data_IF_291283145648
#
_entry.id   IF_291283145648
#
_cell.length_a   1.000
_cell.length_b   1.000
_cell.length_c   1.000
_cell.angle_alpha   90.00
_cell.angle_beta   90.00
_cell.angle_gamma   90.00
#
_symmetry.space_group_name_H-M   'P 1'
#
loop_
_entity.id
_entity.type
_entity.pdbx_description
1 polymer ?
#
# COMPACT_ATOMS: atom_id res chain seq x y z
N UNK A 1 -8.52 25.31 -33.24
CA UNK A 1 -8.10 24.52 -32.37
C UNK A 1 -9.40 23.43 -32.37
N UNK A 2 -9.02 22.53 -32.60
CA UNK A 2 -10.72 21.65 -32.96
C UNK A 2 -10.55 20.91 -31.52
N UNK A 3 -11.57 21.46 -30.81
CA UNK A 3 -12.38 20.65 -29.73
C UNK A 3 -12.44 19.35 -30.34
N UNK A 4 -11.04 18.58 -29.97
CA UNK A 4 -11.19 17.34 -29.75
C UNK A 4 -11.62 16.21 -28.69
N UNK A 5 -12.92 15.65 -29.30
CA UNK A 5 -13.32 14.30 -28.26
C UNK A 5 -13.17 14.17 -26.76
N UNK A 6 -13.83 15.19 -26.33
CA UNK A 6 -13.78 15.45 -24.43
C UNK A 6 -14.99 14.50 -24.34
N UNK A 7 -14.73 13.04 -23.96
CA UNK A 7 -15.54 11.96 -23.46
C UNK A 7 -15.82 11.92 -22.37
N UNK A 8 -16.77 12.50 -21.82
CA UNK A 8 -16.85 12.37 -20.29
C UNK A 8 -16.75 11.41 -19.48
N UNK A 9 -17.17 10.09 -19.98
CA UNK A 9 -17.46 8.82 -19.67
C UNK A 9 -16.16 8.37 -19.67
N UNK A 10 -14.91 8.68 -20.14
CA UNK A 10 -13.61 7.82 -19.78
C UNK A 10 -12.95 8.53 -18.62
N UNK A 11 -13.31 9.96 -18.16
CA UNK A 11 -12.60 10.46 -17.38
C UNK A 11 -13.28 9.92 -15.93
N UNK A 12 -13.91 9.10 -15.85
CA UNK A 12 -14.62 8.38 -14.38
C UNK A 12 -15.73 8.62 -14.00
N UNK A 13 -16.26 8.99 -12.41
CA UNK A 13 -16.92 9.39 -12.01
C UNK A 13 -17.46 10.81 -12.19
N UNK A 14 -18.38 11.74 -12.45
CA UNK A 14 -18.92 13.21 -12.25
C UNK A 14 -19.36 12.81 -11.19
N UNK A 15 -19.11 13.92 -10.42
CA UNK A 15 -18.90 14.36 -8.78
C UNK A 15 -19.50 15.73 -9.05
N UNK A 16 -21.01 16.04 -9.02
CA UNK A 16 -21.94 17.21 -8.82
C UNK A 16 -21.09 18.18 -7.49
N UNK A 17 -21.48 19.35 -7.76
CA UNK A 17 -21.21 20.12 -6.48
C UNK A 17 -21.80 19.89 -5.38
N UNK A 18 -23.01 19.76 -6.02
CA UNK A 18 -24.47 19.50 -4.92
C UNK A 18 -23.94 17.74 -3.84
N UNK A 19 -23.07 17.07 -4.51
CA UNK A 19 -23.15 15.80 -4.10
C UNK A 19 -21.84 15.34 -3.58
N UNK A 20 -21.33 16.31 -3.53
CA UNK A 20 -19.42 16.29 -2.69
C UNK A 20 -19.69 18.08 -1.95
N UNK A 21 -20.57 18.76 -1.98
CA UNK A 21 -20.66 20.20 -1.10
C UNK A 21 -19.68 20.95 -1.63
N UNK A 22 -18.92 20.55 -2.81
CA UNK A 22 -18.01 21.70 -3.49
C UNK A 22 -18.46 22.93 -4.02
N UNK A 23 -17.41 23.71 -4.38
CA UNK A 23 -18.05 25.21 -5.40
C UNK A 23 -18.21 24.55 -6.84
N UNK A 24 -17.62 23.76 -7.13
CA UNK A 24 -17.67 22.54 -8.75
C UNK A 24 -17.82 21.21 -9.12
N UNK A 25 -17.51 21.40 -9.80
CA UNK A 25 -17.96 19.84 -10.34
C UNK A 25 -16.77 19.87 -10.67
N UNK A 26 -15.77 18.11 -10.93
CA UNK A 26 -15.09 17.56 -11.14
C UNK A 26 -15.43 16.03 -11.90
N UNK A 27 -14.45 15.81 -12.45
CA UNK A 27 -14.60 14.00 -12.77
C UNK A 27 -13.20 12.92 -11.70
N UNK A 28 -13.66 12.30 -11.34
CA UNK A 28 -12.52 11.41 -10.59
C UNK A 28 -12.64 10.10 -11.34
N UNK A 29 -11.08 9.77 -11.36
CA UNK A 29 -10.52 8.68 -11.71
C UNK A 29 -9.73 8.10 -11.29
N UNK A 30 -9.14 7.18 -11.05
CA UNK A 30 -8.32 6.68 -10.46
C UNK A 30 -6.79 5.35 -11.12
N UNK A 31 -5.82 6.38 -10.55
CA UNK A 31 -4.38 5.60 -11.25
C UNK A 31 -4.19 3.97 -10.25
N UNK A 32 -3.43 3.80 -10.48
CA UNK A 32 -2.85 2.21 -9.31
C UNK A 32 -1.38 2.40 -9.85
N UNK A 33 -0.70 2.42 -8.63
CA UNK A 33 1.03 2.30 -8.76
C UNK A 33 1.38 1.13 -8.06
N UNK A 34 2.24 0.31 -8.57
CA UNK A 34 2.55 -1.18 -8.45
C UNK A 34 3.33 -0.69 -6.80
N UNK A 35 3.37 -1.98 -6.13
CA UNK A 35 4.12 -1.93 -4.86
C UNK A 35 4.99 -3.52 -5.04
N UNK A 36 5.84 -3.38 -5.32
CA UNK A 36 7.05 -4.66 -5.29
C UNK A 36 7.23 -5.61 -4.29
N UNK A 37 7.15 -6.73 -4.23
CA UNK A 37 8.05 -7.31 -3.23
C UNK A 37 9.33 -7.39 -3.59
N UNK A 38 10.05 -7.57 -2.35
CA UNK A 38 11.55 -7.34 -2.38
C UNK A 38 12.02 -8.72 -2.56
N UNK A 39 11.19 -9.75 -1.81
CA UNK A 39 11.47 -11.54 -2.16
C UNK A 39 10.46 -11.84 -3.38
N UNK A 40 9.75 -11.65 -3.81
CA UNK A 40 9.28 -12.16 -5.24
C UNK A 40 9.57 -11.39 -6.55
N UNK A 41 10.32 -10.12 -6.51
CA UNK A 41 11.18 -9.70 -7.73
C UNK A 41 9.63 -9.11 -8.50
N UNK A 42 8.07 -8.61 -8.02
CA UNK A 42 7.31 -9.11 -9.14
C UNK A 42 6.40 -7.46 -8.40
N UNK A 43 5.54 -6.83 -8.95
CA UNK A 43 4.10 -6.39 -8.19
C UNK A 43 3.45 -7.27 -7.78
N UNK A 44 3.29 -7.02 -5.96
CA UNK A 44 2.19 -7.89 -5.38
C UNK A 44 0.38 -7.23 -5.01
N UNK A 45 1.02 -5.93 -4.82
CA UNK A 45 -0.19 -4.74 -4.60
C UNK A 45 -0.58 -3.95 -5.76
N UNK A 46 -1.13 -3.18 -5.10
CA UNK A 46 -1.16 -1.46 -6.32
C UNK A 46 -1.77 -0.72 -5.57
N UNK A 47 -1.36 0.40 -5.14
CA UNK A 47 -2.03 1.84 -4.29
C UNK A 47 -2.95 2.55 -5.31
N UNK A 48 -4.30 2.46 -4.58
CA UNK A 48 -5.60 3.46 -5.47
C UNK A 48 -4.92 4.61 -5.00
N UNK A 49 -4.73 5.36 -6.52
CA UNK A 49 -4.33 7.02 -5.79
C UNK A 49 -5.66 7.80 -6.83
N UNK A 50 -6.59 8.40 -6.08
CA UNK A 50 -7.59 9.01 -6.53
C UNK A 50 -6.89 10.58 -7.62
N UNK A 51 -7.37 10.85 -8.87
CA UNK A 51 -7.22 11.62 -9.62
C UNK A 51 -8.33 12.69 -10.10
N UNK A 52 -8.41 13.86 -9.83
CA UNK A 52 -9.16 14.42 -10.33
C UNK A 52 -9.53 15.14 -11.49
N UNK A 53 -9.76 16.02 -12.34
CA UNK A 53 -10.30 16.85 -13.66
C UNK A 53 -11.25 17.40 -13.40
N UNK A 54 -11.26 19.12 -13.76
CA UNK A 54 -11.84 19.94 -13.51
C UNK A 54 -13.00 20.15 -15.06
N UNK A 55 -14.20 20.52 -15.19
CA UNK A 55 -14.87 20.48 -16.17
C UNK A 55 -14.22 21.16 -17.26
N UNK A 56 -13.67 21.93 -17.34
CA UNK A 56 -12.82 22.54 -18.34
C UNK A 56 -11.60 21.84 -18.91
N UNK A 57 -11.10 20.50 -18.10
CA UNK A 57 -10.18 19.55 -18.12
C UNK A 57 -8.78 19.69 -17.47
N UNK A 58 -8.93 20.39 -16.34
CA UNK A 58 -7.45 21.02 -16.20
C UNK A 58 -7.71 19.83 -14.71
N UNK A 59 -6.30 19.04 -14.60
CA UNK A 59 -5.99 18.45 -13.45
C UNK A 59 -6.11 19.02 -12.00
N UNK A 60 -6.62 18.91 -11.50
CA UNK A 60 -7.01 19.01 -9.77
C UNK A 60 -5.41 18.11 -9.12
N UNK A 61 -4.83 18.89 -8.15
CA UNK A 61 -3.95 18.04 -7.13
C UNK A 61 -4.73 17.46 -5.81
N UNK A 62 -4.39 16.08 -5.78
CA UNK A 62 -4.84 15.69 -4.60
C UNK A 62 -5.55 16.05 -3.70
N UNK A 63 -4.16 16.91 -3.18
CA UNK A 63 -4.24 17.62 -1.71
C UNK A 63 -5.28 19.30 -1.75
N UNK A 64 -5.42 19.79 -3.08
CA UNK A 64 -6.45 20.57 -3.41
C UNK A 64 -7.99 20.26 -3.79
N UNK A 65 -8.10 18.97 -4.32
CA UNK A 65 -9.11 18.20 -4.55
C UNK A 65 -9.85 17.53 -3.26
N UNK A 66 -9.22 17.45 -1.92
CA UNK A 66 -9.37 17.45 -0.61
C UNK A 66 -10.06 18.66 0.49
N UNK A 67 -9.04 19.62 0.25
CA UNK A 67 -9.17 20.88 0.54
C UNK A 67 -10.65 21.50 0.32
N UNK A 68 -10.93 21.35 -1.12
CA UNK A 68 -12.15 21.40 -1.45
C UNK A 68 -13.39 20.83 -0.90
N UNK A 69 -13.19 19.47 0.19
CA UNK A 69 -14.43 19.28 0.07
C UNK A 69 -14.72 19.38 2.31
N UNK A 70 -15.74 20.01 2.08
CA UNK A 70 -15.94 20.23 3.91
C UNK A 70 -15.81 19.18 4.24
N UNK A 71 -15.38 19.39 5.50
CA UNK A 71 -15.48 18.17 6.66
C UNK A 71 -17.05 17.97 6.86
N UNK A 72 -16.95 16.49 7.60
CA UNK A 72 -18.16 16.03 8.17
C UNK A 72 -18.62 14.84 7.35
N UNK A 73 -20.28 15.00 6.76
CA UNK A 73 -20.63 14.17 6.18
C UNK A 73 -20.68 14.59 4.81
N UNK A 74 -19.96 15.55 4.06
CA UNK A 74 -19.56 15.96 2.72
C UNK A 74 -18.86 14.78 2.57
N UNK A 75 -17.46 15.27 3.81
CA UNK A 75 -16.01 14.40 3.71
C UNK A 75 -16.01 12.75 3.68
N UNK A 76 -17.05 11.86 4.42
CA UNK A 76 -17.47 10.93 4.64
C UNK A 76 -18.40 10.71 3.14
N UNK A 77 -18.83 11.11 2.28
CA UNK A 77 -19.73 10.40 1.15
C UNK A 77 -18.09 10.89 -0.26
N UNK A 78 -17.57 11.79 0.00
CA UNK A 78 -16.83 12.00 -1.10
C UNK A 78 -15.67 10.47 -0.74
N UNK A 79 -15.31 10.48 0.78
CA UNK A 79 -14.28 9.10 0.88
C UNK A 79 -15.19 7.92 0.17
N UNK A 80 -16.40 7.78 0.60
CA UNK A 80 -16.98 6.49 0.26
C UNK A 80 -16.97 6.05 -1.68
N UNK A 81 -17.48 7.45 -2.29
CA UNK A 81 -17.36 7.56 -3.89
C UNK A 81 -16.03 7.15 -4.38
N UNK A 82 -14.81 7.78 -3.51
CA UNK A 82 -13.57 7.33 -3.93
C UNK A 82 -13.18 5.52 -3.99
N UNK A 83 -13.14 5.45 -2.62
CA UNK A 83 -13.36 3.87 -2.76
C UNK A 83 -14.10 3.30 -3.47
N UNK A 84 -15.42 3.57 -3.95
CA UNK A 84 -16.19 2.41 -4.33
C UNK A 84 -14.88 2.96 -6.05
N UNK A 85 -15.33 3.65 -5.95
CA UNK A 85 -14.41 3.75 -8.13
C UNK A 85 -13.49 3.07 -7.92
N UNK A 86 -12.69 3.32 -7.06
CA UNK A 86 -11.21 2.33 -6.82
C UNK A 86 -11.14 0.90 -6.86
N UNK A 87 -12.26 0.14 -6.21
CA UNK A 87 -12.49 -0.99 -6.60
C UNK A 87 -13.18 -1.53 -7.67
N UNK A 88 -14.05 -0.58 -7.87
CA UNK A 88 -14.61 -0.88 -9.25
C UNK A 88 -13.63 -0.75 -10.76
N UNK A 89 -12.90 0.35 -10.55
CA UNK A 89 -11.68 0.32 -11.84
C UNK A 89 -10.44 -1.01 -11.32
N UNK A 90 -10.07 -1.10 -10.04
CA UNK A 90 -9.58 -2.04 -10.10
C UNK A 90 -9.35 -3.84 -10.76
N UNK A 91 -11.01 -4.31 -10.09
CA UNK A 91 -11.99 -5.33 -10.69
C UNK A 91 -11.72 -5.53 -12.04
N UNK A 92 -12.16 -3.86 -12.75
CA UNK A 92 -12.42 -4.09 -14.47
C UNK A 92 -10.98 -4.22 -14.73
N UNK A 93 -9.79 -4.29 -14.07
CA UNK A 93 -8.24 -4.18 -14.74
C UNK A 93 -7.96 -5.86 -14.77
N UNK A 94 -8.91 -6.80 -13.91
CA UNK A 94 -8.80 -8.24 -14.31
C UNK A 94 -7.78 -8.44 -13.32
N UNK A 95 -6.94 -7.86 -12.60
CA UNK A 95 -6.33 -8.85 -11.24
C UNK A 95 -7.05 -9.62 -10.11
N UNK A 96 -6.53 -11.11 -10.51
CA UNK A 96 -6.78 -11.41 -9.41
C UNK A 96 -6.14 -12.02 -8.32
N UNK A 97 -4.96 -11.66 -8.31
CA UNK A 97 -3.64 -11.74 -7.57
C UNK A 97 -3.88 -11.07 -6.11
N UNK A 98 -3.39 -9.70 -7.25
CA UNK A 98 -2.89 -8.42 -6.07
C UNK A 98 -3.81 -8.24 -4.87
N UNK A 99 -3.15 -7.71 -3.95
CA UNK A 99 -4.23 -6.43 -3.02
C UNK A 99 -4.11 -4.63 -3.42
N UNK A 100 -5.25 -4.58 -3.24
CA UNK A 100 -5.65 -3.01 -3.75
C UNK A 100 -5.44 -2.53 -2.26
N UNK A 101 -4.54 -1.58 -2.15
CA UNK A 101 -4.31 -0.60 -0.99
C UNK A 101 -5.35 0.44 -1.47
N UNK A 102 -5.84 0.84 -0.40
CA UNK A 102 -7.23 1.97 -0.34
C UNK A 102 -6.93 3.33 0.62
N UNK A 103 -6.36 4.42 0.16
CA UNK A 103 -6.72 5.52 1.25
C UNK A 103 -8.05 5.49 2.11
N UNK A 104 -7.61 5.31 3.37
CA UNK A 104 -9.09 6.00 4.02
C UNK A 104 -8.82 6.92 5.02
N UNK A 105 -9.68 8.02 4.52
CA UNK A 105 -9.85 9.29 5.72
C UNK A 105 -10.30 8.72 7.11
N UNK A 106 -9.20 9.32 7.99
CA UNK A 106 -8.78 8.78 9.28
C UNK A 106 -10.40 8.87 10.14
N UNK A 107 -11.03 10.18 9.73
CA UNK A 107 -12.31 10.66 10.26
C UNK A 107 -13.37 9.22 9.66
N UNK A 108 -13.07 9.16 8.40
CA UNK A 108 -14.71 8.26 7.96
C UNK A 108 -13.99 7.09 8.15
N UNK A 109 -12.91 6.17 8.96
CA UNK A 109 -12.54 5.47 9.24
C UNK A 109 -13.38 4.58 10.60
N UNK A 110 -12.88 5.74 11.58
CA UNK A 110 -13.93 5.90 12.99
C UNK A 110 -15.51 5.95 12.48
N UNK A 111 -16.06 6.68 11.75
CA UNK A 111 -17.57 6.83 11.52
C UNK A 111 -17.84 5.61 10.94
N UNK A 112 -16.93 5.05 9.92
CA UNK A 112 -17.74 3.90 9.11
C UNK A 112 -17.51 2.24 10.15
N UNK A 113 -17.02 2.61 11.14
CA UNK A 113 -17.77 1.01 12.27
C UNK A 113 -18.76 0.79 12.41
N UNK A 114 -19.92 1.92 12.57
CA UNK A 114 -21.25 2.35 13.23
C UNK A 114 -21.73 2.39 11.70
N UNK A 115 -21.42 2.53 10.70
CA UNK A 115 -22.19 2.03 9.50
C UNK A 115 -21.29 1.10 8.37
N UNK A 116 -21.68 -0.11 8.05
CA UNK A 116 -21.15 -1.36 7.77
C UNK A 116 -21.05 -1.06 5.45
N UNK A 117 -20.63 0.58 5.47
CA UNK A 117 -20.44 0.80 4.01
C UNK A 117 -19.64 -0.29 3.69
N UNK A 118 -18.32 -0.12 3.42
CA UNK A 118 -17.45 -0.51 3.25
C UNK A 118 -17.17 -2.24 3.09
N UNK A 119 -17.93 -2.57 3.99
CA UNK A 119 -18.25 -4.25 4.27
C UNK A 119 -18.96 -4.65 3.19
N UNK A 120 -20.44 -3.50 2.57
CA UNK A 120 -21.58 -4.11 1.97
C UNK A 120 -21.21 -3.68 0.27
N UNK A 121 -20.05 -2.64 0.63
CA UNK A 121 -19.51 -2.57 -0.96
C UNK A 121 -18.42 -3.63 -1.32
N UNK A 122 -17.69 -4.25 -0.58
CA UNK A 122 -16.83 -4.82 -1.04
C UNK A 122 -17.90 -6.50 -1.06
N UNK A 123 -18.87 -6.41 -0.24
CA UNK A 123 -19.51 -7.85 -0.53
C UNK A 123 -20.22 -7.48 -2.39
N UNK A 124 -21.12 -6.65 -2.22
CA UNK A 124 -22.04 -6.06 -3.57
C UNK A 124 -20.81 -5.85 -4.56
N UNK A 125 -19.68 -5.90 -4.71
CA UNK A 125 -18.79 -6.24 -5.82
C UNK A 125 -17.83 -7.39 -5.91
N UNK A 126 -18.10 -8.74 -5.08
CA UNK A 126 -17.54 -9.96 -4.73
C UNK A 126 -15.91 -9.76 -4.52
N UNK A 127 -15.81 -8.81 -4.24
CA UNK A 127 -13.85 -8.28 -3.58
C UNK A 127 -13.93 -8.76 -2.66
N UNK A 128 -12.56 -9.58 -2.21
CA UNK A 128 -12.41 -10.44 -1.09
C UNK A 128 -12.08 -9.38 -0.29
N UNK A 129 -12.33 -9.29 0.92
CA UNK A 129 -11.53 -7.96 1.85
C UNK A 129 -10.24 -8.45 2.39
N UNK A 130 -9.94 -9.99 2.39
CA UNK A 130 -8.29 -10.27 2.57
C UNK A 130 -7.18 -9.51 1.21
N UNK A 131 -8.03 -9.38 0.16
CA UNK A 131 -7.51 -8.48 -0.81
C UNK A 131 -7.13 -7.02 -0.43
N UNK A 132 -7.90 -6.82 0.61
CA UNK A 132 -7.58 -5.14 0.59
C UNK A 132 -6.66 -4.94 1.81
N UNK A 133 -6.17 -3.09 1.52
CA UNK A 133 -4.97 -3.10 2.71
C UNK A 133 -5.63 -1.71 2.80
N UNK A 134 -5.88 -1.30 4.09
CA UNK A 134 -6.63 -0.19 4.39
C UNK A 134 -5.34 0.20 4.93
N UNK A 135 -5.21 2.00 4.21
CA UNK A 135 -3.86 3.01 4.41
C UNK A 135 -4.49 3.83 5.32
N UNK A 136 -4.25 4.11 6.29
CA UNK A 136 -4.65 5.67 7.43
C UNK A 136 -3.07 5.96 7.72
N UNK A 137 -3.71 7.59 6.99
CA UNK A 137 -2.83 8.39 7.62
C UNK A 137 -2.89 9.03 8.94
N UNK A 138 -1.91 9.75 9.39
CA UNK A 138 -1.89 10.47 10.61
C UNK A 138 -2.71 11.03 11.39
N UNK A 139 -3.45 10.64 12.42
CA UNK A 139 -4.65 11.59 12.88
C UNK A 139 -4.44 12.05 14.15
N UNK A 140 -4.98 13.50 14.66
CA UNK A 140 -4.51 13.96 16.11
C UNK A 140 -4.70 13.25 17.12
N UNK A 141 -4.04 12.93 18.12
CA UNK A 141 -3.70 12.43 18.88
C UNK A 141 -5.02 12.16 19.89
N UNK A 142 -6.07 13.19 19.79
CA UNK A 142 -7.58 13.46 20.72
C UNK A 142 -8.55 11.80 20.25
N UNK A 143 -8.29 11.15 18.94
CA UNK A 143 -9.17 10.43 18.83
C UNK A 143 -8.66 8.72 18.72
N UNK A 144 -7.23 8.63 19.53
CA UNK A 144 -6.81 7.20 19.36
C UNK A 144 -7.45 6.55 19.41
N UNK A 145 -8.04 6.40 20.47
CA UNK A 145 -9.35 5.24 21.05
C UNK A 145 -9.87 4.64 20.06
N UNK A 146 -10.75 5.82 19.62
CA UNK A 146 -11.65 5.45 18.12
C UNK A 146 -10.93 4.51 17.14
N UNK A 147 -10.07 5.30 16.51
CA UNK A 147 -9.29 4.88 15.61
C UNK A 147 -8.59 3.44 16.13
N UNK A 148 -8.24 3.23 17.33
CA UNK A 148 -7.56 1.29 17.52
C UNK A 148 -9.32 0.52 17.56
N UNK A 149 -10.64 1.11 17.57
CA UNK A 149 -11.67 0.01 17.44
C UNK A 149 -11.95 0.34 16.07
N UNK A 150 -11.79 1.27 15.02
CA UNK A 150 -11.77 1.25 13.89
C UNK A 150 -11.11 -0.03 12.87
N UNK A 151 -9.71 0.37 13.75
CA UNK A 151 -8.63 -0.55 12.73
C UNK A 151 -9.17 -2.04 13.17
N UNK A 152 -9.65 -2.12 14.71
CA UNK A 152 -10.32 -3.86 14.99
C UNK A 152 -11.41 -4.42 13.45
N UNK A 153 -12.56 -3.51 13.04
CA UNK A 153 -13.14 -3.56 12.87
C UNK A 153 -12.70 -3.83 11.42
N UNK A 154 -12.07 -3.13 10.41
CA UNK A 154 -11.78 -3.90 9.37
C UNK A 154 -10.34 -4.94 9.37
N UNK A 155 -10.03 -4.90 10.40
CA UNK A 155 -9.20 -6.15 10.82
C UNK A 155 -9.77 -8.04 10.56
N UNK A 156 -11.18 -7.52 11.15
CA UNK A 156 -12.01 -8.42 11.61
C UNK A 156 -12.78 -8.80 10.42
N UNK A 157 -13.15 -7.94 9.40
CA UNK A 157 -13.98 -8.04 7.80
C UNK A 157 -12.76 -9.02 7.40
N UNK A 158 -10.94 -8.90 7.38
CA UNK A 158 -10.46 -9.97 7.09
C UNK A 158 -8.99 -8.64 6.45
N UNK A 159 -9.38 -7.19 6.35
CA UNK A 159 -8.27 -6.39 5.51
C UNK A 159 -6.97 -6.08 6.75
N UNK A 160 -5.85 -6.07 5.25
CA UNK A 160 -4.63 -5.69 6.09
C UNK A 160 -4.93 -4.32 6.74
N UNK A 161 -4.07 -3.64 7.91
CA UNK A 161 -3.64 -2.74 8.37
C UNK A 161 -2.82 -1.96 8.01
N UNK A 162 -2.67 -0.97 7.25
CA UNK A 162 -1.17 0.03 6.80
C UNK A 162 -1.25 1.32 7.57
N UNK A 163 0.10 1.48 8.16
CA UNK A 163 0.16 3.11 8.60
C UNK A 163 0.96 3.49 7.65
N UNK A 164 0.77 4.85 6.94
CA UNK A 164 1.02 5.54 6.05
C UNK A 164 2.07 6.65 6.75
N UNK A 165 2.95 6.77 5.60
CA UNK A 165 3.68 8.23 6.55
C UNK A 165 4.36 8.07 7.22
N UNK A 166 4.87 7.00 7.35
CA UNK A 166 5.79 6.81 8.97
C UNK A 166 6.95 7.31 8.82
N UNK A 167 7.70 8.53 9.33
CA UNK A 167 9.37 9.15 9.46
C UNK A 167 8.70 11.12 9.11
N UNK A 168 7.57 10.98 8.42
CA UNK A 168 7.46 12.70 7.84
C UNK A 168 7.47 13.65 9.22
N UNK A 169 7.56 13.07 10.17
CA UNK A 169 7.96 14.25 11.58
C UNK A 169 6.65 14.17 12.17
N UNK A 170 5.86 13.16 11.90
CA UNK A 170 4.62 13.34 12.79
C UNK A 170 4.47 11.65 13.61
N UNK A 171 5.33 11.04 13.21
CA UNK A 171 5.43 9.67 13.06
C UNK A 171 5.85 9.29 14.82
N UNK A 172 4.94 8.19 15.22
CA UNK A 172 5.07 8.22 16.97
C UNK A 172 4.51 6.02 16.71
N UNK A 173 6.13 6.08 17.45
CA UNK A 173 6.34 4.35 17.53
C UNK A 173 4.84 3.79 18.71
N UNK A 174 4.47 4.59 19.27
CA UNK A 174 2.98 4.61 20.52
C UNK A 174 1.94 4.01 19.25
N UNK A 175 1.56 4.63 18.08
CA UNK A 175 0.89 3.83 17.30
C UNK A 175 1.07 2.64 16.37
N UNK A 176 2.35 2.61 16.49
CA UNK A 176 2.60 1.09 16.12
C UNK A 176 2.25 0.22 16.87
N UNK A 177 2.82 0.46 18.63
CA UNK A 177 2.17 -0.96 19.19
C UNK A 177 0.74 -0.82 19.61
N UNK A 178 -0.10 0.13 19.56
CA UNK A 178 -1.45 0.05 19.91
C UNK A 178 -2.31 -0.24 18.75
N UNK A 179 -2.00 0.37 17.22
CA UNK A 179 -2.85 -0.58 16.11
C UNK A 179 -2.43 -1.64 15.90
N UNK A 180 -1.05 -1.99 16.12
CA UNK A 180 -0.55 -3.34 15.46
C UNK A 180 -0.68 -3.46 13.68
N UNK A 181 -0.51 -2.40 13.13
CA UNK A 181 -0.33 -2.39 11.69
C UNK A 181 0.68 -4.06 10.97
N UNK A 182 -0.20 -4.29 10.31
CA UNK A 182 0.33 -5.35 9.14
C UNK A 182 1.49 -4.74 8.33
N UNK A 183 1.72 -3.55 7.78
CA UNK A 183 2.56 -3.16 7.19
C UNK A 183 2.87 -1.69 7.65
N UNK A 184 4.08 -1.43 7.77
CA UNK A 184 4.49 0.30 7.99
C UNK A 184 4.85 0.48 6.63
N UNK A 185 4.37 2.00 6.23
CA UNK A 185 5.08 2.71 4.79
C UNK A 185 5.93 3.83 5.41
N UNK A 186 7.22 3.51 5.29
CA UNK A 186 8.39 4.80 5.41
C UNK A 186 7.72 5.64 3.94
N UNK A 187 7.58 7.03 4.61
CA UNK A 187 7.92 7.98 3.86
C UNK A 187 9.31 8.64 3.46
N UNK A 188 8.27 9.46 1.74
CA UNK A 188 9.16 9.62 0.96
C UNK A 188 10.20 10.66 1.24
N UNK A 189 10.52 11.20 2.08
CA UNK A 189 11.32 12.18 2.29
C UNK A 189 12.87 11.63 3.73
N UNK A 190 12.55 10.52 4.35
CA UNK A 190 12.84 9.62 4.94
C UNK A 190 13.83 8.92 3.69
N UNK A 191 13.33 8.16 3.01
CA UNK A 191 13.64 7.66 1.57
C UNK A 191 14.82 8.37 0.77
N UNK A 192 14.47 9.79 0.53
CA UNK A 192 15.75 10.56 0.16
C UNK A 192 16.66 10.99 1.28
N UNK A 193 16.38 11.11 1.99
CA UNK A 193 17.74 11.62 2.94
C UNK A 193 18.62 10.10 3.19
N UNK A 194 18.11 9.16 3.22
CA UNK A 194 18.95 7.77 3.45
C UNK A 194 20.23 8.23 2.24
N UNK A 195 20.07 8.95 0.91
CA UNK A 195 21.00 8.81 -0.11
C UNK A 195 22.10 10.12 0.28
N UNK A 196 21.14 11.08 1.05
CA UNK A 196 21.89 12.72 0.86
C UNK A 196 22.82 12.25 2.65
N UNK A 197 21.94 11.86 3.31
CA UNK A 197 22.49 12.14 4.78
C UNK A 197 23.61 11.11 5.37
N UNK A 198 24.77 10.76 5.60
CA UNK A 198 25.30 9.09 6.10
C UNK A 198 24.30 9.00 7.67
N UNK A 199 24.05 9.85 8.87
CA UNK A 199 23.27 9.48 9.59
C UNK A 199 22.36 8.80 9.39
N UNK A 200 21.25 9.39 8.27
CA UNK A 200 20.13 8.57 8.14
C UNK A 200 19.86 7.33 7.69
N UNK A 201 20.94 7.36 6.86
CA UNK A 201 21.66 5.89 5.88
C UNK A 201 21.69 4.56 7.15
N UNK A 202 22.83 5.12 8.10
CA UNK A 202 23.06 4.19 8.98
C UNK A 202 21.86 3.93 10.56
N UNK A 203 21.34 4.77 10.65
CA UNK A 203 19.75 4.85 11.30
C UNK A 203 18.45 3.73 10.26
N UNK A 204 18.69 3.51 8.99
CA UNK A 204 17.61 3.52 8.18
C UNK A 204 17.45 1.87 8.39
N UNK A 205 18.02 0.37 8.06
CA UNK A 205 18.37 0.02 8.65
C UNK A 205 18.10 -0.70 9.62
N UNK A 206 18.60 0.36 10.90
CA UNK A 206 18.03 0.05 12.35
C UNK A 206 16.46 0.35 12.52
N UNK A 207 15.49 1.13 12.05
CA UNK A 207 14.60 2.11 11.95
C UNK A 207 13.66 0.75 11.57
N UNK A 208 13.90 -0.40 9.86
CA UNK A 208 13.43 -1.07 9.16
C UNK A 208 13.15 -2.68 10.25
N UNK A 209 14.54 -2.78 11.29
CA UNK A 209 14.59 -3.89 12.07
C UNK A 209 13.76 -3.74 13.25
N UNK A 210 13.63 -2.27 13.75
CA UNK A 210 12.51 -1.89 14.71
C UNK A 210 11.32 -2.39 14.40
N UNK A 211 10.78 -1.96 13.10
CA UNK A 211 9.55 -2.09 12.46
C UNK A 211 9.01 -3.56 12.60
N UNK A 212 10.39 -4.79 12.51
CA UNK A 212 9.98 -5.57 11.95
C UNK A 212 9.44 -6.99 13.45
N UNK A 213 10.55 -6.01 14.42
CA UNK A 213 10.50 -6.47 15.73
C UNK A 213 8.59 -6.02 16.35
N UNK A 214 8.27 -5.14 15.89
CA UNK A 214 6.94 -4.69 16.35
C UNK A 214 5.51 -5.94 15.46
N UNK A 215 6.37 -6.76 14.56
CA UNK A 215 5.40 -7.12 13.79
C UNK A 215 5.07 -6.73 12.42
N UNK A 216 5.50 -5.89 12.14
CA UNK A 216 5.21 -5.27 10.41
C UNK A 216 5.61 -5.54 9.51
N UNK A 217 5.52 -5.49 8.57
CA UNK A 217 5.97 -5.62 6.95
C UNK A 217 6.37 -4.23 6.84
N UNK A 218 7.63 -4.14 6.38
CA UNK A 218 8.16 -2.77 5.94
C UNK A 218 7.61 -2.29 4.37
N UNK A 219 7.27 -1.15 4.26
CA UNK A 219 7.09 -1.09 2.63
C UNK A 219 8.13 0.18 2.92
N UNK A 220 8.80 0.39 1.62
CA UNK A 220 9.67 1.72 1.04
C UNK A 220 9.09 2.39 0.45
N UNK A 221 8.83 4.04 0.42
CA UNK A 221 7.90 5.14 -0.70
C UNK A 221 9.09 5.59 -0.92
N UNK A 222 8.42 6.10 -2.12
CA UNK A 222 8.95 7.52 -2.95
C UNK A 222 10.44 7.07 -3.48
N UNK A 223 10.92 5.66 -3.95
CA UNK A 223 12.02 5.13 -4.53
C UNK A 223 12.35 5.47 -5.69
N UNK A 224 13.03 6.68 -6.13
CA UNK A 224 13.04 7.37 -7.60
C UNK A 224 14.61 6.92 -8.15
N UNK A 225 15.76 6.63 -7.02
CA UNK A 225 16.49 6.27 -7.62
C UNK A 225 17.24 5.11 -7.34
N UNK A 226 18.68 4.30 -8.22
CA UNK A 226 18.81 2.70 -7.71
C UNK A 226 19.66 2.97 -6.67
N UNK A 227 20.15 4.05 -6.48
CA UNK A 227 20.56 4.03 -4.77
C UNK A 227 19.60 3.61 -3.68
N UNK A 228 18.56 4.66 -3.47
CA UNK A 228 17.76 4.69 -2.92
C UNK A 228 17.40 2.94 -3.03
N UNK A 229 16.40 2.43 -3.82
CA UNK A 229 16.48 0.85 -4.49
C UNK A 229 17.37 -0.10 -3.18
N UNK A 230 18.87 0.40 -3.57
CA UNK A 230 19.62 -0.86 -3.23
C UNK A 230 19.74 -0.43 -1.53
N UNK A 231 19.58 0.76 -0.92
CA UNK A 231 19.86 1.20 0.39
C UNK A 231 18.14 0.57 0.88
N UNK A 232 17.36 0.37 0.30
CA UNK A 232 16.10 -0.30 0.76
C UNK A 232 16.33 -1.72 0.97
N UNK A 233 16.35 -2.16 0.03
CA UNK A 233 17.11 -3.74 0.10
C UNK A 233 18.10 -4.09 0.67
N UNK A 234 19.10 -3.70 1.04
CA UNK A 234 20.25 -3.65 2.42
C UNK A 234 19.65 -3.35 3.58
N UNK A 235 18.93 -2.54 3.40
CA UNK A 235 17.79 -2.46 4.99
C UNK A 235 16.65 -3.79 5.20
N UNK A 236 16.57 -4.39 4.31
CA UNK A 236 15.55 -5.64 4.31
C UNK A 236 13.92 -5.30 4.31
N UNK A 237 13.99 -4.14 3.60
CA UNK A 237 12.54 -3.68 3.19
C UNK A 237 12.20 -4.99 3.03
N UNK A 238 10.53 -5.11 2.69
CA UNK A 238 9.82 -6.18 2.18
C UNK A 238 8.70 -5.81 0.95
N UNK A 239 9.02 -4.85 1.26
CA UNK A 239 7.63 -4.12 -0.21
C UNK A 239 8.79 -2.98 -0.27
N UNK A 240 8.71 -2.75 -1.85
CA UNK A 240 9.03 -1.34 -2.74
C UNK A 240 8.36 -0.59 -3.59
N UNK A 241 8.28 0.43 -3.53
CA UNK A 241 7.58 1.67 -3.96
C UNK A 241 7.77 3.04 -4.47
N UNK A 242 8.23 3.26 -5.82
CA UNK A 242 8.36 4.53 -6.65
C UNK A 242 8.86 4.57 -7.76
N UNK A 243 8.59 5.59 -8.57
CA UNK A 243 9.05 5.72 -9.69
C UNK A 243 10.38 5.44 -10.59
N UNK A 244 11.06 4.83 -9.06
CA UNK A 244 12.27 3.50 -10.27
C UNK A 244 11.73 2.57 -10.86
N UNK A 245 10.54 1.89 -10.03
CA UNK A 245 10.22 0.67 -10.42
C UNK A 245 8.59 0.78 -11.57
N UNK A 246 8.18 1.77 -10.88
CA UNK A 246 6.81 2.49 -11.96
C UNK A 246 6.02 3.30 -11.23
N UNK A 247 5.70 4.49 -12.37
CA UNK A 247 4.79 5.69 -12.07
C UNK A 247 3.29 5.00 -11.65
N UNK A 248 2.31 6.01 -10.96
CA UNK A 248 0.74 5.78 -10.97
C UNK A 248 0.04 5.59 -12.92
N UNK A 249 -0.64 5.04 -13.08
CA UNK A 249 -1.35 4.24 -14.66
C UNK A 249 -2.26 3.92 -13.91
N UNK A 250 -3.34 4.20 -15.27
CA UNK A 250 -4.91 3.86 -15.37
C UNK A 250 -4.91 2.23 -15.05
N UNK A 251 -3.87 1.61 -15.78
CA UNK A 251 -3.43 -0.38 -16.41
C UNK A 251 -2.43 -0.32 -15.08
N UNK A 252 -2.14 -1.51 -15.00
CA UNK A 252 -1.23 -2.46 -14.23
C UNK A 252 -0.34 -2.65 -14.77
N UNK A 253 1.06 -2.91 -13.81
CA UNK A 253 2.35 -3.29 -14.60
C UNK A 253 2.45 -4.73 -14.99
N UNK A 254 2.73 -5.00 -15.73
CA UNK A 254 3.29 -6.39 -16.33
C UNK A 254 3.74 -7.16 -15.14
N UNK A 255 3.85 -8.27 -14.83
CA UNK A 255 4.82 -9.51 -13.54
C UNK A 255 6.24 -9.14 -14.34
N UNK A 256 6.63 -8.83 -15.31
CA UNK A 256 8.17 -9.41 -15.33
C UNK A 256 8.60 -7.86 -16.00
N UNK A 257 7.55 -6.36 -15.64
CA UNK A 257 8.59 -5.51 -15.94
C UNK A 257 9.72 -5.05 -15.38
N UNK A 258 10.08 -5.45 -14.07
CA UNK A 258 10.73 -4.81 -13.23
C UNK A 258 12.21 -5.94 -13.16
N UNK A 259 11.86 -7.31 -13.82
CA UNK A 259 12.66 -7.97 -13.40
C UNK A 259 14.53 -7.73 -13.57
N UNK A 260 14.86 -7.22 -14.79
CA UNK A 260 16.40 -6.46 -15.08
C UNK A 260 16.38 -5.36 -13.89
N UNK A 261 15.53 -4.94 -13.65
CA UNK A 261 15.92 -3.92 -12.09
C UNK A 261 16.30 -4.66 -11.07
N UNK A 262 15.73 -5.55 -10.44
CA UNK A 262 15.54 -6.75 -9.58
C UNK A 262 17.10 -7.48 -9.77
N UNK A 263 17.24 -7.93 -11.19
CA UNK A 263 18.44 -8.46 -11.46
C UNK A 263 19.67 -7.54 -11.22
N UNK A 264 19.85 -6.06 -11.54
CA UNK A 264 20.60 -5.23 -10.97
C UNK A 264 20.92 -5.26 -9.36
N UNK A 265 19.57 -4.99 -8.97
CA UNK A 265 19.84 -4.74 -7.39
C UNK A 265 20.61 -6.39 -6.51
N UNK A 266 20.10 -6.89 -6.98
CA UNK A 266 20.98 -8.41 -6.62
C UNK A 266 22.27 -8.54 -6.83
N UNK A 267 22.28 -8.18 -8.02
CA UNK A 267 23.94 -8.31 -8.46
C UNK A 267 24.93 -7.03 -7.41
N UNK A 268 24.29 -5.72 -7.66
CA UNK A 268 25.21 -4.93 -6.29
C UNK A 268 24.83 -5.01 -4.67
N UNK A 269 23.97 -6.08 -4.35
CA UNK A 269 23.88 -6.18 -3.20
C UNK A 269 24.65 -7.25 -2.48
N UNK A 270 25.12 -8.22 -3.46
CA UNK A 270 25.89 -9.06 -3.20
C UNK A 270 25.28 -10.48 -3.19
N UNK A 271 23.61 -10.79 -3.49
CA UNK A 271 22.42 -11.62 -3.07
C UNK A 271 22.53 -12.05 -4.15
N UNK A 272 22.54 -13.27 -4.42
CA UNK A 272 22.02 -14.30 -5.63
C UNK A 272 20.74 -14.14 -5.91
N UNK A 273 20.71 -13.96 -7.09
CA UNK A 273 19.01 -14.47 -7.64
C UNK A 273 18.50 -15.55 -7.07
N UNK A 274 17.20 -16.00 -6.51
CA UNK A 274 16.60 -17.60 -6.69
C UNK A 274 16.62 -17.73 -7.68
N UNK A 275 17.55 -19.15 -8.00
CA UNK A 275 17.57 -20.22 -9.02
C UNK A 275 16.07 -20.90 -9.59
N UNK A 276 15.31 -20.31 -10.55
CA UNK A 276 14.73 -21.11 -11.12
C UNK A 276 14.47 -22.73 -10.73
N UNK A 277 15.73 -23.36 -10.69
CA UNK A 277 16.28 -24.82 -11.00
C UNK A 277 15.41 -25.44 -9.71
N UNK A 278 15.67 -24.83 -8.41
CA UNK A 278 15.48 -25.77 -7.58
C UNK A 278 14.12 -26.85 -7.21
N UNK A 279 12.89 -26.14 -7.86
CA UNK A 279 12.04 -26.80 -7.41
C UNK A 279 11.55 -27.89 -7.73
N UNK A 280 12.24 -28.11 -9.20
CA UNK A 280 11.68 -29.87 -9.90
C UNK A 280 12.39 -31.28 -8.92
N UNK A 281 13.02 -30.95 -7.58
CA UNK A 281 13.31 -32.53 -7.56
C UNK A 281 13.30 -32.41 -6.09
N UNK A 282 12.56 -32.51 -5.00
CA UNK A 282 12.32 -33.01 -3.59
C UNK A 282 10.49 -33.45 -3.31
N UNK A 283 10.44 -34.53 -3.45
CA UNK A 283 9.29 -35.32 -2.95
C UNK A 283 9.69 -35.74 -1.76
N UNK A 284 9.23 -35.46 -0.58
CA UNK A 284 9.25 -36.16 0.55
C UNK A 284 8.24 -35.33 1.79
N UNK A 285 7.28 -36.21 2.31
CA UNK A 285 6.18 -36.21 3.23
C UNK A 285 6.51 -35.46 4.86
N UNK A 286 5.60 -34.75 4.92
CA UNK A 286 5.71 -33.85 6.24
C UNK A 286 5.83 -35.14 7.57
N UNK A 287 6.16 -35.00 7.82
CA UNK A 287 6.62 -35.59 10.05
C UNK A 287 5.93 -34.01 10.64
N UNK A 288 4.74 -34.71 11.61
CA UNK A 288 4.32 -33.59 12.50
C UNK A 288 4.95 -33.33 13.93
N UNK A 289 5.51 -32.59 14.38
CA UNK A 289 5.90 -32.21 15.37
C UNK A 289 5.66 -30.52 15.96
N UNK A 290 5.11 -30.71 17.38
CA UNK A 290 4.35 -30.13 18.28
C UNK A 290 5.51 -29.28 18.82
N UNK A 291 5.03 -28.00 19.58
CA UNK A 291 5.84 -27.05 20.06
C UNK A 291 6.52 -27.57 20.99
N UNK A 292 7.45 -27.04 21.67
CA UNK A 292 8.08 -26.97 22.61
C UNK A 292 8.59 -25.44 23.14
N UNK A 293 8.51 -24.87 24.74
CA UNK A 293 8.87 -23.60 24.83
C UNK A 293 10.19 -22.56 25.17
N UNK A 294 9.77 -21.76 24.60
CA UNK A 294 10.99 -20.18 24.66
C UNK A 294 12.29 -20.40 25.48
N UNK A 295 13.24 -20.53 24.95
CA UNK A 295 14.63 -20.33 25.20
C UNK A 295 15.36 -20.07 24.71
N UNK A 296 16.42 -18.85 24.56
CA UNK A 296 17.43 -17.22 24.37
C UNK A 296 17.82 -17.72 22.69
N UNK A 297 17.41 -16.44 22.64
CA UNK A 297 18.22 -16.37 21.29
C UNK A 297 19.49 -16.25 20.81
N UNK A 298 20.46 -16.80 19.72
CA UNK A 298 22.09 -16.16 19.46
C UNK A 298 21.57 -15.51 17.68
N UNK A 299 21.76 -14.48 17.26
CA UNK A 299 21.61 -13.80 16.40
C UNK A 299 22.88 -14.77 14.96
N UNK A 300 21.55 -15.46 14.43
CA UNK A 300 22.15 -15.60 12.96
C UNK A 300 20.79 -16.06 12.17
N UNK A 301 21.17 -15.60 10.94
CA UNK A 301 20.23 -16.01 10.07
C UNK A 301 18.70 -15.37 9.91
N UNK A 302 18.12 -13.86 9.65
CA UNK A 302 16.82 -13.66 9.99
C UNK A 302 16.09 -13.91 8.59
N UNK A 303 15.54 -15.03 9.11
CA UNK A 303 14.27 -15.33 7.58
C UNK A 303 13.42 -14.38 7.57
N UNK A 304 13.65 -14.01 5.90
CA UNK A 304 12.55 -12.85 5.36
C UNK A 304 11.39 -13.49 5.60
N UNK A 305 10.52 -12.33 6.07
CA UNK A 305 8.75 -12.43 6.47
C UNK A 305 8.04 -12.75 5.34
N UNK A 306 7.18 -13.33 5.39
CA UNK A 306 6.73 -13.82 4.36
C UNK A 306 5.33 -13.10 4.05
N UNK A 307 4.39 -12.73 2.87
CA UNK A 307 3.87 -11.25 2.40
C UNK A 307 2.41 -12.20 2.67
N UNK A 308 1.73 -11.93 4.19
CA UNK A 308 0.66 -12.72 4.18
C UNK A 308 -0.59 -13.30 2.97
N UNK A 309 -0.86 -14.23 2.79
CA UNK A 309 -2.17 -14.86 2.02
C UNK A 309 -1.38 -14.85 0.49
N UNK A 310 0.10 -14.64 0.41
CA UNK A 310 0.61 -15.38 -0.89
C UNK A 310 1.34 -16.58 -0.95
N UNK A 311 1.00 -17.54 -1.59
CA UNK A 311 1.64 -18.82 -1.92
C UNK A 311 2.68 -18.52 -2.36
N UNK A 312 4.06 -19.31 -2.11
CA UNK A 312 5.09 -19.16 -2.96
C UNK A 312 4.87 -19.47 -4.04
N UNK A 313 5.64 -18.80 -4.47
CA UNK A 313 5.91 -19.36 -6.18
C UNK A 313 5.80 -20.49 -6.53
N UNK A 314 4.75 -21.34 -7.05
CA UNK A 314 5.06 -23.27 -7.27
C UNK A 314 3.66 -23.36 -7.59
N UNK A 315 2.71 -23.00 -6.84
CA UNK A 315 1.61 -23.71 -6.77
C UNK A 315 0.50 -23.19 -7.81
N UNK A 316 0.69 -23.87 -9.22
CA UNK A 316 -0.80 -24.02 -9.76
C UNK A 316 -1.87 -24.48 -9.41
N UNK A 317 -2.93 -24.13 -9.30
CA UNK A 317 -4.14 -24.71 -8.82
C UNK A 317 -5.15 -24.91 -10.34
#
# INVERSE_FOLDING_TARGET
MKLLDFAPWRLGLYCTPQSVGTSAGFYLSSHFQAIFSAEQQRPVAYEALIRATSADGLSIAPEQLLESVPEGEARTKFDRQCNRLQVEKFIELGDARSRLFLNLDPYVAVEGRFEPFFAKMLESYGFPADRVAVELTELPLQREERLASAVDYYRDLGCLIVIDDFGSGRSNFDRIWRLKPHIVKIDREMTRRVTIEPVARRMFAGIVSVLHDAGALVCVEGIETEDQALCATEANADLLQGYYFARPAETLVAEDACRDVFGRLGEMSGRALPDEAADAASGSTPMTRSPKPFSHCPMAGKRRRHFPGFPPSGVAA
#
